data_IF_213441830569
#
_entry.id   IF_213441830569
#
_cell.length_a   1.000
_cell.length_b   1.000
_cell.length_c   1.000
_cell.angle_alpha   90.00
_cell.angle_beta   90.00
_cell.angle_gamma   90.00
#
_symmetry.space_group_name_H-M   'P 1'
#
loop_
_entity.id
_entity.type
_entity.pdbx_description
1 polymer ?
#
# COMPACT_ATOMS: atom_id res chain seq x y z
N UNK A 1 6.60 4.77 -36.00
CA UNK A 1 5.64 5.98 -36.25
C UNK A 1 5.04 6.82 -35.34
N UNK A 2 4.79 8.13 -35.54
CA UNK A 2 4.33 8.94 -34.57
C UNK A 2 2.66 9.04 -34.31
N UNK A 3 2.26 8.66 -33.50
CA UNK A 3 0.50 8.20 -32.86
C UNK A 3 -0.10 9.32 -32.11
N UNK A 4 -0.89 10.23 -32.46
CA UNK A 4 -1.32 11.40 -31.66
C UNK A 4 -2.38 11.02 -30.94
N UNK A 5 -2.83 11.48 -29.91
CA UNK A 5 -3.63 11.29 -28.97
C UNK A 5 -4.09 12.62 -28.36
N UNK A 6 -5.54 13.29 -28.86
CA UNK A 6 -6.08 14.30 -28.06
C UNK A 6 -7.83 13.98 -27.39
N UNK A 7 -7.79 14.95 -26.14
CA UNK A 7 -8.37 14.92 -25.15
C UNK A 7 -9.65 16.24 -25.26
N UNK A 8 -10.76 16.48 -24.74
CA UNK A 8 -11.28 17.59 -24.75
C UNK A 8 -12.11 17.39 -23.55
N UNK A 9 -12.60 18.23 -22.66
CA UNK A 9 -13.41 17.82 -21.73
C UNK A 9 -15.15 18.47 -21.79
N UNK A 10 -15.36 19.19 -22.73
CA UNK A 10 -16.39 19.55 -23.74
C UNK A 10 -16.71 20.14 -24.47
N UNK A 11 -15.88 21.16 -25.29
CA UNK A 11 -15.55 22.37 -25.94
C UNK A 11 -14.61 22.00 -27.41
N UNK A 12 -15.96 22.15 -28.91
CA UNK A 12 -14.70 21.37 -30.12
C UNK A 12 -13.83 22.31 -30.29
N UNK A 13 -13.74 23.59 -29.98
CA UNK A 13 -13.05 24.31 -30.30
C UNK A 13 -11.31 23.92 -29.44
N UNK A 14 -10.96 23.73 -28.50
CA UNK A 14 -9.94 23.07 -28.28
C UNK A 14 -9.85 21.97 -28.57
N UNK A 15 -10.16 21.24 -29.31
CA UNK A 15 -9.54 19.60 -29.88
C UNK A 15 -9.05 19.95 -31.08
N UNK A 16 -9.50 21.22 -32.56
CA UNK A 16 -9.15 21.00 -33.79
C UNK A 16 -7.56 22.15 -33.47
N UNK A 17 -7.34 22.80 -32.25
CA UNK A 17 -6.42 23.55 -31.64
C UNK A 17 -5.42 22.41 -31.13
N UNK A 18 -5.42 21.12 -30.86
CA UNK A 18 -4.61 19.87 -30.79
C UNK A 18 -4.42 19.22 -31.79
N UNK A 19 -5.08 18.68 -32.35
CA UNK A 19 -5.44 18.28 -34.02
C UNK A 19 -4.25 18.53 -34.69
N UNK A 20 -4.73 20.29 -34.97
CA UNK A 20 -3.32 20.76 -35.57
C UNK A 20 -1.90 20.93 -35.09
N UNK A 21 -1.52 21.18 -33.61
CA UNK A 21 -0.60 21.07 -33.04
C UNK A 21 0.06 19.42 -33.66
N UNK A 22 -0.95 18.45 -33.51
CA UNK A 22 -0.35 16.76 -33.27
C UNK A 22 0.00 16.50 -34.94
N UNK A 23 -0.70 17.03 -36.03
CA UNK A 23 -0.57 16.91 -37.72
C UNK A 23 0.53 17.83 -38.00
N UNK A 24 0.71 18.79 -37.19
CA UNK A 24 1.89 19.68 -37.22
C UNK A 24 3.19 19.02 -36.67
N UNK A 25 3.32 18.24 -35.55
CA UNK A 25 3.90 17.66 -35.04
C UNK A 25 4.49 16.35 -35.74
N UNK A 26 3.82 15.75 -37.36
CA UNK A 26 4.07 14.72 -37.93
C UNK A 26 3.54 13.53 -37.12
N UNK A 27 1.98 13.73 -36.78
CA UNK A 27 1.29 12.57 -36.61
C UNK A 27 0.36 12.07 -37.56
N UNK A 28 0.81 10.66 -37.66
CA UNK A 28 0.52 10.01 -38.64
C UNK A 28 -1.02 9.67 -38.75
N UNK A 29 -1.38 9.15 -37.48
CA UNK A 29 -3.01 8.38 -36.65
C UNK A 29 -3.10 9.34 -35.13
N UNK A 30 -4.02 9.35 -35.72
CA UNK A 30 -4.79 10.49 -34.54
C UNK A 30 -6.16 9.92 -34.06
N UNK A 31 -6.26 9.76 -32.55
CA UNK A 31 -6.89 9.30 -32.00
C UNK A 31 -7.90 10.54 -30.81
N UNK A 32 -9.22 10.31 -30.54
CA UNK A 32 -9.68 11.50 -29.58
C UNK A 32 -10.44 10.91 -29.00
N UNK A 33 -10.39 11.87 -27.88
CA UNK A 33 -11.58 11.51 -26.69
C UNK A 33 -12.11 12.80 -26.55
N UNK A 34 -13.47 12.62 -26.12
CA UNK A 34 -14.88 14.21 -25.32
C UNK A 34 -14.86 13.10 -24.35
N UNK A 35 -14.13 14.14 -23.24
CA UNK A 35 -14.83 12.97 -21.96
C UNK A 35 -14.58 14.09 -20.61
N UNK A 36 -15.87 14.21 -19.77
CA UNK A 36 -15.61 15.16 -18.79
C UNK A 36 -15.89 14.38 -17.55
N UNK A 37 -14.57 14.71 -16.60
CA UNK A 37 -14.71 13.94 -15.48
C UNK A 37 -13.96 13.01 -14.85
N UNK A 38 -13.80 12.53 -14.00
CA UNK A 38 -12.45 11.74 -13.58
C UNK A 38 -13.19 10.25 -14.00
N UNK A 39 -14.15 10.03 -13.83
CA UNK A 39 -14.98 8.98 -14.14
C UNK A 39 -15.04 8.34 -15.89
N UNK A 40 -15.01 9.39 -16.64
CA UNK A 40 -15.39 8.83 -18.25
C UNK A 40 -14.60 8.00 -18.69
N UNK A 41 -15.20 7.18 -19.39
CA UNK A 41 -14.16 6.39 -20.26
C UNK A 41 -13.96 6.81 -20.98
N UNK A 42 -12.39 6.38 -21.96
CA UNK A 42 -11.71 6.89 -22.85
C UNK A 42 -10.92 5.61 -23.68
N UNK A 43 -12.43 5.56 -24.54
CA UNK A 43 -12.36 5.18 -25.97
C UNK A 43 -11.32 5.25 -26.68
N UNK A 44 -10.90 6.37 -27.35
CA UNK A 44 -10.10 6.61 -27.65
C UNK A 44 -8.13 6.40 -27.33
N UNK A 45 -8.19 6.72 -26.10
CA UNK A 45 -6.68 6.35 -25.41
C UNK A 45 -6.63 4.79 -25.63
N UNK A 46 -7.51 4.19 -25.52
CA UNK A 46 -7.38 2.64 -25.56
C UNK A 46 -7.09 2.15 -26.87
N UNK A 47 -7.37 2.70 -27.81
CA UNK A 47 -7.58 2.13 -29.03
C UNK A 47 -5.78 2.59 -29.25
N UNK A 48 -5.55 4.15 -29.35
CA UNK A 48 -4.41 4.57 -29.41
C UNK A 48 -3.19 3.70 -28.96
N UNK A 49 -3.22 3.29 -27.59
CA UNK A 49 -2.32 2.23 -26.55
C UNK A 49 -2.69 0.98 -27.61
N UNK A 50 -3.75 0.59 -28.14
CA UNK A 50 -3.78 -0.93 -28.87
C UNK A 50 -2.95 -0.58 -30.27
N UNK A 51 -3.28 0.58 -30.58
CA UNK A 51 -2.52 0.49 -32.25
C UNK A 51 -0.98 0.97 -32.05
N UNK A 52 -0.20 1.18 -30.79
CA UNK A 52 1.06 1.28 -30.69
C UNK A 52 1.92 -0.12 -31.27
N UNK A 53 2.59 0.12 -31.60
CA UNK A 53 3.90 -1.02 -31.91
C UNK A 53 5.40 -0.70 -31.71
N UNK A 54 6.19 -1.52 -30.63
CA UNK A 54 7.74 -1.37 -30.10
C UNK A 54 8.22 -0.30 -31.48
N UNK A 55 8.90 0.55 -31.24
CA UNK A 55 9.46 1.52 -32.00
C UNK A 55 8.48 2.61 -32.33
N UNK A 56 7.37 2.77 -32.27
CA UNK A 56 6.19 4.06 -32.30
C UNK A 56 6.38 5.05 -31.49
N UNK A 57 6.06 6.59 -31.05
CA UNK A 57 5.90 7.73 -30.13
C UNK A 57 4.60 7.74 -30.36
N UNK A 58 4.23 7.80 -28.83
CA UNK A 58 2.80 8.17 -28.75
C UNK A 58 3.09 9.86 -28.47
N UNK A 59 1.95 10.90 -29.23
CA UNK A 59 1.95 11.97 -28.95
C UNK A 59 0.73 12.59 -28.23
N UNK A 60 1.30 13.42 -27.19
CA UNK A 60 0.46 14.04 -27.01
C UNK A 60 0.71 15.61 -26.95
N UNK A 61 -0.73 16.58 -26.93
CA UNK A 61 -0.31 18.03 -27.41
C UNK A 61 -0.04 18.64 -25.37
N UNK A 62 -0.17 17.94 -24.42
CA UNK A 62 -0.07 18.25 -23.53
C UNK A 62 -0.57 16.73 -22.41
N UNK A 63 0.35 16.97 -21.02
CA UNK A 63 0.45 16.04 -19.87
C UNK A 63 -0.59 16.07 -19.74
N UNK A 64 -1.27 16.67 -19.31
CA UNK A 64 -2.84 16.78 -18.56
C UNK A 64 -4.18 15.76 -19.52
N UNK A 65 -3.50 15.54 -20.92
CA UNK A 65 -4.22 14.67 -21.90
C UNK A 65 -3.77 13.58 -21.76
N UNK A 66 -3.03 12.85 -21.41
CA UNK A 66 -2.66 11.69 -20.83
C UNK A 66 -3.38 11.37 -19.99
N UNK A 67 -3.11 11.62 -18.55
CA UNK A 67 -2.91 11.25 -17.22
C UNK A 67 -3.89 12.04 -16.75
N UNK A 68 -4.84 11.26 -15.61
CA UNK A 68 -5.69 12.19 -14.56
C UNK A 68 -4.87 12.41 -13.23
N UNK A 69 -3.79 11.73 -13.29
CA UNK A 69 -3.16 12.39 -12.37
C UNK A 69 -1.41 12.24 -12.55
N UNK A 70 -0.13 12.89 -11.79
CA UNK A 70 0.59 12.43 -11.88
C UNK A 70 1.55 11.55 -11.77
N UNK A 71 1.09 10.78 -10.77
CA UNK A 71 1.55 8.92 -11.18
C UNK A 71 0.40 8.40 -12.26
N UNK A 72 -0.61 8.34 -12.63
CA UNK A 72 -1.31 7.56 -13.43
C UNK A 72 -0.53 7.90 -14.92
N UNK A 73 -0.09 8.60 -15.19
CA UNK A 73 0.75 9.58 -16.07
C UNK A 73 1.66 8.87 -16.14
N UNK A 74 3.01 8.68 -15.24
CA UNK A 74 3.85 8.17 -15.11
C UNK A 74 4.40 6.56 -15.09
N UNK A 75 2.82 5.94 -14.86
CA UNK A 75 2.76 4.47 -14.61
C UNK A 75 2.32 3.87 -16.37
N UNK A 76 1.64 4.97 -17.23
CA UNK A 76 1.39 4.72 -18.23
C UNK A 76 2.56 5.02 -18.83
N UNK A 77 3.09 6.09 -19.23
CA UNK A 77 4.59 6.26 -19.86
C UNK A 77 5.82 4.84 -19.62
N UNK A 78 5.52 4.43 -18.08
CA UNK A 78 6.13 3.25 -17.52
C UNK A 78 6.29 1.56 -18.31
N UNK A 79 5.05 1.97 -18.90
CA UNK A 79 4.35 0.76 -19.52
C UNK A 79 4.53 0.97 -21.05
N UNK A 80 4.20 2.11 -21.45
CA UNK A 80 4.61 2.13 -23.26
C UNK A 80 6.13 1.88 -23.35
N UNK A 81 6.81 2.54 -22.24
CA UNK A 81 8.59 2.30 -22.21
C UNK A 81 9.15 1.00 -22.32
N UNK A 82 8.47 0.12 -21.47
CA UNK A 82 8.39 -1.15 -21.38
C UNK A 82 8.07 -2.26 -22.52
N UNK A 83 7.01 -1.63 -23.11
CA UNK A 83 6.70 -2.35 -24.74
C UNK A 83 7.46 -1.90 -25.75
N UNK A 84 8.19 -1.01 -25.78
CA UNK A 84 9.22 -0.60 -26.07
C UNK A 84 8.80 1.00 -27.40
N UNK A 85 8.00 1.57 -26.51
CA UNK A 85 6.94 2.45 -26.82
C UNK A 85 7.82 4.11 -26.90
N UNK A 86 7.64 5.05 -27.28
CA UNK A 86 8.23 6.22 -27.01
C UNK A 86 6.94 6.97 -26.38
N UNK A 87 7.16 8.14 -25.92
CA UNK A 87 6.31 9.24 -25.33
C UNK A 87 6.71 10.84 -25.69
N UNK A 88 6.48 11.45 -26.10
CA UNK A 88 6.40 12.53 -26.58
C UNK A 88 4.79 13.44 -26.04
N UNK A 89 5.50 14.73 -25.32
CA UNK A 89 4.28 15.55 -24.89
C UNK A 89 5.06 17.26 -25.94
N UNK A 90 4.12 18.02 -26.14
CA UNK A 90 4.30 18.78 -27.79
C UNK A 90 4.68 20.29 -26.54
N UNK A 91 3.71 20.84 -25.63
CA UNK A 91 3.78 21.90 -24.93
C UNK A 91 4.74 22.16 -23.87
N UNK A 92 5.23 20.40 -23.00
CA UNK A 92 6.01 20.63 -22.10
C UNK A 92 7.32 20.32 -22.73
N UNK A 93 7.12 20.38 -24.18
CA UNK A 93 8.89 19.61 -24.89
C UNK A 93 9.45 18.30 -24.37
N UNK A 94 8.42 17.38 -23.42
CA UNK A 94 8.91 16.20 -22.68
C UNK A 94 8.76 15.13 -24.25
N UNK A 95 10.29 14.26 -24.48
CA UNK A 95 10.22 13.01 -25.21
C UNK A 95 11.25 12.49 -24.69
N UNK A 96 10.95 11.32 -24.62
CA UNK A 96 11.35 10.21 -23.40
C UNK A 96 11.65 8.92 -24.66
N UNK A 97 12.11 9.15 -25.96
CA UNK A 97 12.76 8.76 -27.25
C UNK A 97 14.42 9.18 -26.69
N UNK A 98 14.73 10.46 -26.05
CA UNK A 98 16.29 10.99 -26.24
C UNK A 98 16.16 10.79 -24.55
N UNK A 99 17.71 10.51 -24.18
CA UNK A 99 18.20 10.30 -23.31
C UNK A 99 17.95 11.55 -21.94
N UNK A 100 18.10 13.14 -22.05
CA UNK A 100 17.54 13.86 -21.86
C UNK A 100 16.16 14.05 -20.95
N UNK A 101 15.23 13.51 -22.24
CA UNK A 101 14.05 13.58 -21.89
C UNK A 101 13.25 12.18 -20.70
N UNK A 102 14.40 11.21 -20.76
CA UNK A 102 13.83 10.03 -20.05
C UNK A 102 14.52 10.78 -18.96
N UNK A 103 15.71 11.27 -18.36
CA UNK A 103 15.86 11.85 -17.46
C UNK A 103 15.00 12.71 -16.37
N UNK A 104 14.55 13.79 -17.43
CA UNK A 104 13.32 14.34 -16.54
C UNK A 104 12.06 13.47 -16.39
N UNK A 105 11.77 13.10 -17.64
CA UNK A 105 10.84 11.64 -16.77
C UNK A 105 10.91 11.06 -15.18
N UNK A 106 12.15 10.05 -15.11
CA UNK A 106 12.80 9.82 -14.26
C UNK A 106 12.49 11.13 -12.57
N UNK A 107 12.79 12.19 -12.89
CA UNK A 107 12.53 13.03 -11.96
C UNK A 107 10.83 13.17 -11.72
N UNK A 108 10.19 13.41 -12.83
CA UNK A 108 9.02 13.23 -12.35
C UNK A 108 8.34 12.41 -11.95
N UNK A 109 8.67 10.95 -12.26
CA UNK A 109 8.57 9.84 -11.60
C UNK A 109 8.55 9.92 -9.96
N UNK A 110 9.86 9.81 -9.81
CA UNK A 110 9.83 10.03 -8.46
C UNK A 110 9.32 11.45 -7.71
N UNK A 111 9.07 12.67 -8.16
CA UNK A 111 8.44 13.37 -8.00
C UNK A 111 6.75 13.20 -7.34
N UNK A 112 6.07 11.61 -8.24
CA UNK A 112 4.93 11.41 -8.77
C UNK A 112 4.77 10.32 -7.06
N UNK A 113 6.02 9.61 -7.01
CA UNK A 113 6.17 8.44 -5.85
C UNK A 113 6.00 9.83 -4.12
N UNK A 114 6.71 10.75 -4.00
CA UNK A 114 7.23 11.28 -3.15
C UNK A 114 5.94 12.11 -2.78
N UNK A 115 4.80 12.60 -4.10
CA UNK A 115 3.40 13.18 -3.62
C UNK A 115 2.35 12.23 -2.94
N UNK A 116 2.68 11.03 -3.19
CA UNK A 116 2.05 9.94 -3.03
C UNK A 116 2.02 9.51 -1.21
N UNK A 117 3.32 9.63 -1.16
CA UNK A 117 3.85 9.09 0.15
C UNK A 117 3.48 10.67 1.44
N UNK A 118 3.66 11.72 1.17
CA UNK A 118 2.69 12.65 1.68
C UNK A 118 1.05 12.24 1.92
N UNK A 119 0.84 12.06 0.74
CA UNK A 119 -0.74 12.15 1.04
C UNK A 119 -1.43 10.87 2.07
N UNK A 120 -0.23 10.01 1.63
CA UNK A 120 -0.73 8.41 2.48
C UNK A 120 -0.61 9.10 3.93
N UNK A 121 1.40 9.46 4.20
CA UNK A 121 1.33 10.06 5.49
C UNK A 121 0.10 11.00 6.43
N UNK A 122 -0.20 11.90 5.99
CA UNK A 122 -1.28 12.60 6.14
C UNK A 122 -2.44 12.24 6.58
N UNK A 123 -3.05 11.56 5.41
CA UNK A 123 -3.69 10.44 5.72
C UNK A 123 -3.76 9.39 7.11
N UNK A 124 -2.62 8.50 7.68
CA UNK A 124 -2.81 7.69 8.58
C UNK A 124 -2.29 9.07 9.75
N UNK A 125 -1.93 10.06 9.83
CA UNK A 125 -1.51 10.98 10.48
C UNK A 125 -3.19 11.38 11.15
N UNK A 126 -3.78 11.59 10.15
CA UNK A 126 -5.32 12.14 10.35
C UNK A 126 -6.65 11.09 10.97
N UNK A 127 -5.95 9.83 10.76
CA UNK A 127 -7.07 8.89 11.15
C UNK A 127 -6.61 8.08 12.27
N UNK A 128 -5.25 8.34 12.85
CA UNK A 128 -4.60 8.45 14.38
C UNK A 128 -5.63 8.80 15.01
N UNK A 129 -5.67 10.24 14.78
CA UNK A 129 -5.76 11.61 15.49
C UNK A 129 -6.76 11.00 15.45
N UNK A 130 -8.32 11.05 14.67
CA UNK A 130 -9.01 10.87 14.52
C UNK A 130 -9.33 9.32 15.71
N UNK A 131 -8.62 8.33 15.71
CA UNK A 131 -8.87 7.44 16.57
C UNK A 131 -8.65 7.72 18.08
N UNK A 132 -7.08 8.17 18.39
CA UNK A 132 -7.55 8.71 19.61
C UNK A 132 -8.56 10.05 19.83
N UNK A 133 -8.90 10.66 19.30
CA UNK A 133 -10.92 11.32 19.74
C UNK A 133 -11.52 10.33 19.46
N UNK A 134 -11.81 8.89 19.14
CA UNK A 134 -13.14 8.18 19.52
C UNK A 134 -13.47 7.64 18.43
N UNK A 135 -13.25 8.62 16.96
CA UNK A 135 -13.41 7.92 15.86
C UNK A 135 -12.91 6.70 14.84
N UNK A 136 -13.54 5.68 15.23
CA UNK A 136 -12.73 4.12 15.09
C UNK A 136 -12.99 4.21 13.25
N UNK A 137 -13.79 4.72 12.57
CA UNK A 137 -13.93 4.88 11.19
C UNK A 137 -14.63 3.74 10.70
N UNK A 138 -14.49 2.98 9.51
CA UNK A 138 -15.30 1.93 9.09
C UNK A 138 -16.71 2.25 9.20
N UNK A 139 -17.56 0.94 8.16
CA UNK A 139 -18.88 0.96 7.92
C UNK A 139 -19.40 0.74 9.71
N UNK A 140 -20.39 1.45 10.29
CA UNK A 140 -21.04 1.07 11.35
C UNK A 140 -21.55 0.12 11.85
N UNK A 141 -21.32 -0.43 12.98
CA UNK A 141 -21.38 -2.17 13.22
C UNK A 141 -22.83 -1.95 13.18
N UNK A 142 -23.55 -3.28 13.00
CA UNK A 142 -24.87 -3.62 13.52
C UNK A 142 -25.79 -3.06 11.83
N UNK A 143 -26.80 -4.14 11.96
CA UNK A 143 -28.05 -3.29 11.38
C UNK A 143 -29.06 -2.93 12.28
N UNK A 144 -29.84 -2.43 12.01
CA UNK A 144 -31.21 -2.05 12.47
C UNK A 144 -31.92 -2.74 14.07
N UNK A 145 -31.45 -2.10 14.87
CA UNK A 145 -32.46 -2.92 16.27
C UNK A 145 -33.11 -3.72 16.08
N UNK A 146 -34.26 -2.77 15.19
CA UNK A 146 -35.34 -3.05 15.40
C UNK A 146 -35.45 -4.32 14.27
N UNK A 147 -34.58 -4.61 13.34
CA UNK A 147 -34.14 -5.94 12.23
C UNK A 147 -34.00 -7.07 13.24
N UNK A 148 -33.09 -7.15 14.41
CA UNK A 148 -32.22 -7.85 15.40
C UNK A 148 -33.47 -8.28 16.50
N UNK A 149 -34.48 -6.98 16.76
CA UNK A 149 -35.56 -7.53 17.59
C UNK A 149 -36.26 -8.57 16.69
N UNK A 150 -36.71 -8.34 15.69
CA UNK A 150 -37.85 -9.07 14.64
C UNK A 150 -37.31 -10.13 14.47
N UNK A 151 -36.15 -10.65 14.06
CA UNK A 151 -35.32 -11.82 14.54
C UNK A 151 -35.19 -12.51 15.46
N UNK A 152 -35.03 -12.28 16.68
CA UNK A 152 -35.03 -12.81 17.85
C UNK A 152 -36.84 -13.28 18.10
N UNK A 153 -37.43 -12.42 18.00
CA UNK A 153 -39.20 -12.59 18.53
C UNK A 153 -39.81 -13.90 17.49
N UNK A 154 -39.40 -13.90 15.92
CA UNK A 154 -39.39 -15.28 15.56
C UNK A 154 -39.06 -16.37 15.50
N UNK A 155 -37.83 -16.39 16.20
CA UNK A 155 -36.89 -17.39 16.63
C UNK A 155 -37.67 -18.16 17.33
N UNK A 156 -38.44 -17.25 18.51
CA UNK A 156 -39.37 -18.46 19.39
C UNK A 156 -40.39 -19.03 19.28
N UNK A 157 -40.53 -18.67 17.96
CA UNK A 157 -42.10 -19.42 16.98
C UNK A 157 -41.30 -20.93 16.28
N UNK A 158 -41.59 -21.77 16.86
CA UNK A 158 -41.03 -23.05 16.58
C UNK A 158 -41.77 -23.41 15.30
N UNK A 159 -42.83 -22.99 14.72
CA UNK A 159 -43.40 -23.01 13.45
C UNK A 159 -42.81 -22.57 11.95
N UNK A 160 -41.83 -21.81 12.13
CA UNK A 160 -40.85 -20.49 11.55
C UNK A 160 -39.47 -21.64 10.46
N UNK A 161 -39.33 -21.29 9.57
CA UNK A 161 -37.68 -22.29 9.36
C UNK A 161 -37.00 -20.60 9.23
N UNK A 162 -35.39 -20.82 9.32
CA UNK A 162 -34.46 -19.58 9.09
C UNK A 162 -34.47 -19.01 8.37
N UNK A 163 -35.26 -19.78 7.03
CA UNK A 163 -35.34 -19.07 5.49
C UNK A 163 -36.43 -17.91 5.37
N UNK A 164 -36.93 -18.10 5.97
CA UNK A 164 -38.45 -17.58 6.03
C UNK A 164 -38.26 -16.50 7.27
N UNK A 165 -37.35 -16.59 8.40
CA UNK A 165 -37.54 -15.61 9.35
C UNK A 165 -36.23 -14.58 8.58
N UNK A 166 -35.29 -15.16 7.81
CA UNK A 166 -34.39 -14.15 6.76
C UNK A 166 -35.02 -13.12 6.17
N UNK A 167 -36.23 -14.05 5.15
CA UNK A 167 -37.03 -12.90 4.26
C UNK A 167 -37.73 -12.09 4.84
N UNK A 168 -38.42 -12.18 5.80
CA UNK A 168 -39.81 -11.47 6.82
C UNK A 168 -39.37 -10.07 7.24
N UNK A 169 -37.44 -10.43 8.11
CA UNK A 169 -36.14 -9.34 8.32
C UNK A 169 -35.55 -9.02 7.55
N UNK A 170 -35.53 -9.11 5.90
CA UNK A 170 -34.51 -8.73 4.88
C UNK A 170 -33.52 -8.55 5.65
N UNK A 171 -32.87 -9.94 6.03
CA UNK A 171 -31.18 -9.81 6.88
C UNK A 171 -30.56 -11.33 6.21
N UNK A 172 -29.44 -11.91 5.33
CA UNK A 172 -29.05 -12.87 5.10
C UNK A 172 -28.68 -13.60 6.11
N UNK A 173 -28.59 -15.00 6.00
CA UNK A 173 -28.57 -16.04 6.84
C UNK A 173 -27.27 -15.64 7.90
N UNK A 174 -26.10 -15.59 7.38
CA UNK A 174 -24.97 -15.22 8.20
C UNK A 174 -25.35 -14.43 9.32
N UNK A 175 -25.89 -12.86 8.98
CA UNK A 175 -26.36 -11.41 9.86
C UNK A 175 -27.38 -12.68 10.78
N UNK A 176 -28.59 -13.61 10.36
CA UNK A 176 -29.25 -13.75 11.16
C UNK A 176 -28.42 -14.90 12.62
N UNK A 177 -28.01 -15.28 12.34
CA UNK A 177 -26.63 -16.89 13.06
C UNK A 177 -25.95 -15.61 14.12
N UNK A 178 -25.62 -14.49 13.16
CA UNK A 178 -25.16 -13.29 14.04
C UNK A 178 -25.71 -12.79 15.42
N UNK A 179 -26.96 -12.49 15.03
CA UNK A 179 -27.93 -11.98 15.99
C UNK A 179 -28.79 -13.50 16.78
N UNK A 180 -28.94 -14.39 16.49
CA UNK A 180 -29.64 -15.76 17.32
C UNK A 180 -28.55 -16.55 18.25
N UNK A 181 -27.33 -16.49 17.83
CA UNK A 181 -26.62 -17.13 18.74
C UNK A 181 -26.90 -16.52 20.47
N UNK A 182 -27.08 -17.34 21.02
CA UNK A 182 -26.86 -16.96 22.63
C UNK A 182 -25.85 -16.76 23.29
N UNK A 183 -25.76 -15.57 24.06
CA UNK A 183 -24.37 -15.62 25.17
C UNK A 183 -24.12 -16.90 25.54
N UNK A 184 -22.93 -16.91 25.47
CA UNK A 184 -22.38 -18.31 25.97
C UNK A 184 -22.55 -17.39 27.66
N UNK A 185 -22.38 -18.35 28.65
CA UNK A 185 -22.63 -17.96 29.60
C UNK A 185 -21.41 -18.00 30.21
N UNK A 186 -21.21 -16.65 30.99
CA UNK A 186 -20.14 -16.12 31.76
C UNK A 186 -19.96 -16.22 33.00
N UNK A 187 -19.72 -17.29 34.06
CA UNK A 187 -19.55 -17.39 34.96
C UNK A 187 -19.35 -16.50 35.80
N UNK A 188 -20.23 -15.51 36.80
CA UNK A 188 -19.89 -14.69 37.67
C UNK A 188 -18.37 -14.00 38.02
N UNK A 189 -17.35 -13.52 38.09
CA UNK A 189 -16.73 -12.97 38.89
C UNK A 189 -17.23 -11.25 39.04
N UNK A 190 -16.86 -11.47 40.40
CA UNK A 190 -17.47 -9.97 41.41
C UNK A 190 -17.17 -8.19 40.36
N UNK A 191 -18.47 -7.65 40.00
CA UNK A 191 -18.55 -6.45 39.65
C UNK A 191 -17.52 -5.61 39.40
N UNK A 192 -17.67 -5.03 38.21
CA UNK A 192 -17.34 -3.66 38.07
C UNK A 192 -15.88 -3.11 37.58
N UNK A 193 -15.37 -2.96 36.47
CA UNK A 193 -15.09 -1.89 35.55
C UNK A 193 -14.40 -2.59 34.74
N UNK A 194 -14.92 -2.01 33.66
CA UNK A 194 -14.80 -2.92 32.04
C UNK A 194 -13.30 -2.24 31.51
N UNK A 195 -12.45 -3.36 31.42
CA UNK A 195 -11.27 -3.15 31.32
C UNK A 195 -10.74 -3.72 29.91
N UNK A 196 -10.08 -3.42 29.16
CA UNK A 196 -9.52 -3.29 27.94
C UNK A 196 -8.49 -4.77 27.33
N UNK A 197 -9.60 -5.70 27.55
CA UNK A 197 -8.91 -7.50 27.35
C UNK A 197 -8.51 -7.08 25.68
N UNK A 198 -8.62 -6.31 24.90
CA UNK A 198 -7.64 -6.54 23.68
C UNK A 198 -6.07 -5.80 23.39
N UNK A 199 -5.69 -5.37 24.75
CA UNK A 199 -5.22 -4.52 24.71
C UNK A 199 -3.60 -4.85 26.05
N UNK A 200 -3.44 -6.44 25.51
CA UNK A 200 -2.75 -7.23 26.92
C UNK A 200 -1.50 -7.54 26.07
N UNK A 201 -0.32 -6.96 26.43
CA UNK A 201 0.68 -7.14 25.95
C UNK A 201 0.94 -8.11 26.03
N UNK A 202 1.21 -9.01 24.95
CA UNK A 202 1.99 -10.19 24.82
C UNK A 202 3.39 -9.92 24.51
N UNK A 203 4.28 -10.60 25.03
CA UNK A 203 5.61 -10.91 24.41
C UNK A 203 6.17 -12.01 23.25
N UNK A 204 6.86 -11.58 22.52
CA UNK A 204 6.97 -12.80 21.56
C UNK A 204 8.48 -12.90 21.57
N UNK A 205 8.70 -14.38 21.72
CA UNK A 205 10.05 -14.43 21.93
C UNK A 205 11.15 -14.99 20.74
N UNK A 206 12.04 -14.62 20.03
CA UNK A 206 12.43 -14.75 18.84
C UNK A 206 13.86 -15.02 19.06
N UNK A 207 14.57 -15.67 18.13
CA UNK A 207 15.84 -16.52 17.94
C UNK A 207 16.50 -15.38 16.49
N UNK A 208 17.18 -14.45 16.62
CA UNK A 208 17.48 -13.98 15.51
C UNK A 208 19.14 -13.97 15.52
N UNK A 209 19.61 -14.41 14.03
CA UNK A 209 20.93 -14.69 13.98
C UNK A 209 20.75 -13.62 12.83
N UNK A 210 22.50 -12.63 12.88
CA UNK A 210 22.91 -11.52 12.02
C UNK A 210 24.57 -12.17 11.64
N UNK A 211 24.81 -11.68 10.19
CA UNK A 211 26.59 -12.30 9.96
C UNK A 211 26.18 -10.41 9.13
N UNK A 212 27.54 -9.67 9.58
CA UNK A 212 27.53 -8.57 9.40
C UNK A 212 29.52 -8.97 8.55
N UNK A 213 29.22 -8.27 7.23
CA UNK A 213 30.54 -8.14 6.63
C UNK A 213 30.96 -6.82 5.95
N UNK A 214 32.18 -6.72 5.26
CA UNK A 214 32.83 -5.59 4.78
C UNK A 214 32.58 -5.84 3.40
N UNK A 215 31.98 -4.66 2.72
CA UNK A 215 31.65 -4.77 1.32
C UNK A 215 32.76 -4.97 -0.02
N UNK A 216 33.95 -4.30 0.91
CA UNK A 216 35.25 -5.03 0.40
C UNK A 216 36.52 -5.20 1.23
N UNK A 217 37.57 -5.74 0.31
CA UNK A 217 39.09 -5.96 1.86
C UNK A 217 39.41 -4.84 2.10
N UNK A 218 38.95 -3.18 1.54
CA UNK A 218 39.19 -2.14 1.76
C UNK A 218 39.00 -1.55 3.09
N UNK A 219 37.55 -2.27 3.10
CA UNK A 219 36.82 -1.55 4.31
C UNK A 219 37.15 -2.36 5.83
N UNK A 220 36.71 -1.62 6.95
CA UNK A 220 37.09 -1.69 8.21
C UNK A 220 36.04 -1.35 9.18
N UNK A 221 34.82 -2.01 8.77
CA UNK A 221 33.68 -1.63 9.65
C UNK A 221 32.85 -2.76 10.38
N UNK A 222 32.69 -4.06 9.84
CA UNK A 222 31.70 -5.06 10.30
C UNK A 222 31.97 -4.80 11.85
N UNK A 223 32.97 -4.55 12.80
CA UNK A 223 32.87 -4.69 14.08
C UNK A 223 32.45 -3.05 14.34
N UNK A 224 32.33 -2.20 14.13
CA UNK A 224 31.26 -1.11 14.36
C UNK A 224 30.35 -0.86 14.19
N UNK A 225 30.03 -1.44 12.75
CA UNK A 225 28.43 -1.55 12.41
C UNK A 225 27.78 -2.83 13.37
N UNK A 226 28.52 -4.21 13.65
CA UNK A 226 27.80 -4.53 14.83
C UNK A 226 27.32 -3.98 15.94
N UNK A 227 28.32 -3.04 16.55
CA UNK A 227 28.24 -2.65 17.54
C UNK A 227 26.90 -1.43 17.66
N UNK A 228 26.97 -0.94 16.62
CA UNK A 228 25.65 0.11 16.02
C UNK A 228 24.63 -0.62 16.20
N UNK A 229 24.30 -2.13 15.64
CA UNK A 229 22.95 -2.72 16.16
C UNK A 229 22.63 -2.97 17.25
N UNK A 230 24.07 -3.55 18.05
CA UNK A 230 23.86 -3.68 19.24
C UNK A 230 23.51 -3.00 20.23
N UNK A 231 23.83 -1.79 20.03
CA UNK A 231 23.57 -0.33 20.96
C UNK A 231 22.32 0.07 20.43
N UNK A 232 21.97 0.67 19.19
CA UNK A 232 20.67 1.75 18.52
C UNK A 232 19.99 0.58 18.23
N UNK A 233 19.86 -0.82 18.25
CA UNK A 233 18.52 -1.43 17.32
C UNK A 233 18.61 -2.41 18.45
N UNK A 234 18.93 -3.10 18.69
CA UNK A 234 19.45 -4.09 19.80
C UNK A 234 18.18 -3.85 21.28
N UNK A 235 19.32 -2.66 21.86
CA UNK A 235 18.88 -2.03 23.08
C UNK A 235 17.82 -1.91 23.80
N UNK A 236 16.79 -1.88 22.36
CA UNK A 236 15.33 -1.14 22.83
C UNK A 236 14.41 -2.76 23.45
N UNK A 237 15.03 -3.50 23.01
CA UNK A 237 14.60 -4.92 23.17
C UNK A 237 15.26 -5.66 24.50
N UNK A 238 14.07 -6.79 25.34
CA UNK A 238 14.74 -7.29 26.47
C UNK A 238 15.91 -8.50 25.64
N UNK A 239 17.49 -8.07 25.88
CA UNK A 239 18.13 -9.44 24.79
C UNK A 239 19.05 -10.00 25.71
N UNK A 240 19.04 -11.51 25.35
CA UNK A 240 20.02 -12.52 26.01
C UNK A 240 20.54 -12.74 24.45
N UNK A 241 22.50 -12.52 24.82
CA UNK A 241 23.28 -12.63 24.10
C UNK A 241 24.06 -14.30 24.62
N UNK A 242 23.62 -15.75 23.97
CA UNK A 242 23.85 -16.54 24.51
C UNK A 242 25.62 -16.98 24.57
N UNK A 243 26.28 -16.20 23.61
CA UNK A 243 27.34 -16.36 23.15
C UNK A 243 28.02 -14.47 23.08
N UNK A 244 28.93 -13.81 23.95
CA UNK A 244 29.30 -12.33 23.51
C UNK A 244 29.70 -12.34 22.64
N UNK A 245 30.49 -13.53 21.21
CA UNK A 245 31.36 -13.44 20.08
C UNK A 245 30.00 -13.86 19.01
N UNK A 246 29.41 -14.86 19.58
CA UNK A 246 28.53 -15.59 18.65
C UNK A 246 27.55 -14.94 17.79
N UNK A 247 26.97 -15.23 16.60
CA UNK A 247 25.76 -14.10 15.68
C UNK A 247 24.37 -14.12 16.38
N UNK A 248 24.32 -14.60 17.32
CA UNK A 248 22.59 -15.01 17.40
C UNK A 248 22.58 -14.41 18.71
N UNK A 249 21.37 -14.06 18.95
CA UNK A 249 20.74 -13.03 20.15
C UNK A 249 19.07 -13.15 20.08
N UNK A 250 18.80 -13.48 21.69
CA UNK A 250 17.12 -13.88 21.85
C UNK A 250 16.90 -12.68 22.28
N UNK A 251 15.77 -12.42 21.37
CA UNK A 251 15.14 -10.97 22.05
C UNK A 251 13.78 -11.14 21.99
N UNK A 252 12.97 -10.60 23.15
CA UNK A 252 12.02 -10.57 23.40
C UNK A 252 10.93 -9.30 23.22
N UNK A 253 10.07 -9.23 22.22
CA UNK A 253 9.45 -8.36 21.54
C UNK A 253 7.92 -7.62 21.78
N UNK A 254 7.66 -7.56 23.05
CA UNK A 254 6.44 -6.76 23.27
C UNK A 254 5.41 -6.85 22.00
N UNK A 255 4.38 -7.20 21.85
CA UNK A 255 3.17 -7.11 21.01
C UNK A 255 1.92 -7.33 21.49
N UNK A 256 0.87 -6.32 20.87
CA UNK A 256 -0.25 -6.26 21.45
C UNK A 256 -1.33 -6.82 20.00
N UNK A 257 -0.94 -6.86 18.63
CA UNK A 257 -1.72 -7.65 17.66
C UNK A 257 -0.34 -8.00 16.89
N UNK A 258 -0.94 -8.85 15.63
CA UNK A 258 -0.03 -10.32 15.18
C UNK A 258 0.59 -8.66 13.91
N UNK A 259 -0.38 -7.91 13.56
CA UNK A 259 0.29 -7.14 12.38
C UNK A 259 1.21 -6.15 13.18
N UNK A 260 1.18 -5.74 14.45
CA UNK A 260 2.50 -4.84 15.39
C UNK A 260 3.37 -5.37 15.18
N UNK A 261 3.68 -6.88 15.31
CA UNK A 261 5.10 -7.36 15.95
C UNK A 261 5.44 -8.12 14.35
N UNK A 262 5.07 -7.85 13.13
CA UNK A 262 5.26 -8.00 11.56
C UNK A 262 6.20 -6.61 11.55
N UNK A 263 5.55 -5.46 11.71
CA UNK A 263 5.89 -4.06 11.96
C UNK A 263 7.10 -3.87 12.68
N UNK A 264 7.15 -4.00 13.91
CA UNK A 264 7.97 -3.82 14.65
C UNK A 264 9.41 -4.64 14.06
N UNK A 265 9.28 -6.02 13.54
CA UNK A 265 10.35 -7.04 13.20
C UNK A 265 10.93 -6.57 11.70
N UNK A 266 10.43 -5.82 10.74
CA UNK A 266 10.15 -5.30 9.34
C UNK A 266 10.83 -4.31 9.78
N UNK A 267 10.03 -2.95 9.95
CA UNK A 267 10.39 -2.04 10.27
C UNK A 267 11.36 -1.20 10.90
N UNK A 268 11.53 -1.79 12.46
CA UNK A 268 12.10 -1.22 13.29
C UNK A 268 13.44 -2.04 14.02
N UNK A 269 13.29 -3.31 13.78
CA UNK A 269 15.05 -4.23 13.54
C UNK A 269 15.16 -4.14 12.16
N UNK A 270 14.51 -5.23 11.41
CA UNK A 270 15.86 -5.29 10.11
C UNK A 270 16.52 -4.33 9.41
N UNK A 271 14.98 -3.28 8.62
CA UNK A 271 15.34 -1.64 7.99
C UNK A 271 16.45 -1.35 8.68
N UNK A 272 16.11 -0.96 10.24
CA UNK A 272 17.07 -0.10 11.06
C UNK A 272 18.48 -0.48 10.95
N UNK A 273 18.42 -2.00 10.63
CA UNK A 273 20.21 -2.65 10.94
C UNK A 273 20.81 -2.72 9.63
N UNK A 274 19.95 -2.38 8.20
CA UNK A 274 19.95 -2.76 7.07
C UNK A 274 20.66 -1.17 6.88
N UNK A 275 20.04 -0.53 7.29
CA UNK A 275 20.54 1.29 7.32
C UNK A 275 21.72 1.79 8.44
N UNK A 276 22.00 1.08 9.20
CA UNK A 276 23.44 0.90 10.35
C UNK A 276 24.24 0.19 9.69
N UNK A 277 24.26 -0.81 8.90
CA UNK A 277 25.57 -1.75 8.13
C UNK A 277 25.51 -0.74 6.92
N UNK A 278 24.64 -0.42 6.04
CA UNK A 278 24.88 0.54 4.82
C UNK A 278 25.94 2.00 5.22
N UNK A 279 25.41 2.33 5.68
CA UNK A 279 26.42 3.53 6.44
C UNK A 279 27.93 3.65 6.86
N UNK A 280 27.69 2.29 7.30
CA UNK A 280 29.47 1.61 7.18
C UNK A 280 29.69 1.10 6.23
N UNK A 281 28.86 1.40 4.97
CA UNK A 281 29.93 0.46 4.15
C UNK A 281 30.01 -1.02 3.94
N UNK A 282 29.15 -1.71 5.01
CA UNK A 282 28.77 -3.04 5.02
C UNK A 282 27.75 -3.81 4.62
N UNK A 283 27.61 -5.29 4.83
CA UNK A 283 26.53 -5.82 4.26
C UNK A 283 25.96 -6.97 5.33
N UNK A 284 24.53 -7.44 5.22
CA UNK A 284 24.17 -8.00 6.41
C UNK A 284 23.50 -9.60 6.19
N UNK A 285 23.22 -10.52 6.39
CA UNK A 285 22.67 -11.22 6.46
C UNK A 285 21.73 -11.53 7.47
N UNK A 286 20.47 -11.81 7.76
CA UNK A 286 19.70 -11.61 9.12
C UNK A 286 18.60 -13.01 8.89
N UNK A 287 18.53 -13.70 10.04
CA UNK A 287 17.28 -14.52 9.81
C UNK A 287 16.65 -14.51 10.97
N UNK A 288 15.15 -14.32 11.80
CA UNK A 288 14.40 -14.45 12.53
C UNK A 288 13.98 -15.70 12.67
N UNK A 289 13.61 -16.27 13.69
CA UNK A 289 12.21 -17.46 13.89
C UNK A 289 11.95 -17.13 15.31
N UNK A 290 10.63 -17.38 15.51
CA UNK A 290 10.22 -17.51 16.93
C UNK A 290 10.68 -19.02 17.94
N UNK A 291 11.03 -18.56 18.68
CA UNK A 291 11.18 -19.42 19.94
C UNK A 291 10.30 -20.83 20.15
N UNK A 292 8.99 -20.31 20.37
CA UNK A 292 7.98 -21.34 20.29
C UNK A 292 7.86 -21.98 19.03
N UNK A 293 7.28 -22.18 18.10
CA UNK A 293 7.14 -21.73 16.71
C UNK A 293 8.11 -21.79 15.69
N UNK A 294 8.81 -23.18 14.98
CA UNK A 294 9.89 -23.52 14.31
C UNK A 294 9.27 -22.49 12.62
N UNK A 295 8.45 -22.72 12.75
CA UNK A 295 7.80 -22.61 11.41
C UNK A 295 7.36 -21.30 11.17
N UNK A 296 7.67 -20.54 12.25
CA UNK A 296 7.07 -18.58 12.04
C UNK A 296 8.98 -18.18 12.02
N UNK A 297 9.12 -17.54 10.64
CA UNK A 297 10.04 -17.29 10.67
C UNK A 297 9.91 -15.86 9.40
N UNK A 298 10.54 -14.79 9.91
CA UNK A 298 11.07 -13.17 8.98
C UNK A 298 11.93 -13.22 8.74
#
# INVERSE_FOLDING_TARGET
MLIGYARISTTEQNLDLQKDALLAAGCQRLFTDVASGAKAQRPGLVDALDHCRPGDVLVVWKLDRLGRSLPHLVETVRNLAAQGIGFKSLRENLDTTTSSGKLIFHIFASLAEFEQDVIRERTQAGLSAARVRGRLGGRPQGVDEKKKRAALALKKNPTRTVKEICQIVGISRNTYYKYTAEPKAVSPDPISEQDDRSARPRIMKVRLWIQVENNSKFVRGKGKAREAIEREVLSHFAVEKPDPKGSEYLLSIPYTHEDELDRVIYEEIFLAMEHLVNERHCFMEADMTAVDDPDRRW
#
